data_IF_841997585896
#
_entry.id   IF_841997585896
#
_cell.length_a   1.000
_cell.length_b   1.000
_cell.length_c   1.000
_cell.angle_alpha   90.00
_cell.angle_beta   90.00
_cell.angle_gamma   90.00
#
_symmetry.space_group_name_H-M   'P 1'
#
loop_
_entity.id
_entity.type
_entity.pdbx_description
1 polymer ?
#
# COMPACT_ATOMS: atom_id res chain seq x y z
N UNK A 1 -12.77 5.74 -4.49
CA UNK A 1 -11.16 5.50 -4.03
C UNK A 1 -11.03 6.78 -4.04
N UNK A 2 -10.43 7.68 -4.74
CA UNK A 2 -9.82 8.87 -4.96
C UNK A 2 -10.54 9.95 -3.49
N UNK A 3 -11.69 10.32 -3.25
CA UNK A 3 -12.44 10.44 -2.18
C UNK A 3 -11.42 10.09 -0.40
N UNK A 4 -11.53 8.80 -0.80
CA UNK A 4 -10.55 8.55 0.72
C UNK A 4 -9.22 9.01 0.57
N UNK A 5 -8.61 8.85 -0.60
CA UNK A 5 -7.41 9.28 -0.71
C UNK A 5 -7.13 11.19 -0.14
N UNK A 6 -7.91 12.01 -0.75
CA UNK A 6 -8.04 13.05 -0.36
C UNK A 6 -7.84 13.14 1.24
N UNK A 7 -8.81 11.96 1.74
CA UNK A 7 -8.66 12.20 3.55
C UNK A 7 -6.93 12.38 4.22
N UNK A 8 -6.32 11.57 3.37
CA UNK A 8 -5.11 11.68 4.43
C UNK A 8 -3.54 12.72 4.22
N UNK A 9 -4.71 13.90 3.28
CA UNK A 9 -4.10 15.24 3.08
C UNK A 9 -3.84 16.10 4.51
N UNK A 10 -3.06 16.45 4.88
CA UNK A 10 -3.05 17.35 6.45
C UNK A 10 -1.51 16.31 6.97
N UNK A 11 -1.89 17.21 8.09
CA UNK A 11 -1.20 16.38 9.25
C UNK A 11 -2.59 15.04 10.17
N UNK A 12 -1.69 13.93 9.84
CA UNK A 12 -2.24 13.31 10.78
C UNK A 12 -1.49 12.03 11.73
N UNK A 13 -2.49 11.76 12.28
CA UNK A 13 -1.76 10.39 13.33
C UNK A 13 -1.59 8.63 12.76
N UNK A 14 -0.80 8.77 12.04
CA UNK A 14 -0.50 7.36 10.58
C UNK A 14 -1.06 5.99 11.65
N UNK A 15 -1.02 5.89 13.16
CA UNK A 15 -0.54 5.00 13.43
C UNK A 15 -1.40 3.45 13.32
N UNK A 16 -2.35 3.74 12.70
CA UNK A 16 -3.36 2.72 12.32
C UNK A 16 -3.36 2.35 10.72
N UNK A 17 -2.38 2.95 9.97
CA UNK A 17 -1.76 3.21 8.97
C UNK A 17 -0.77 2.56 8.58
N UNK A 18 -0.12 2.25 9.49
CA UNK A 18 1.56 1.50 9.59
C UNK A 18 1.93 0.36 10.17
N UNK A 19 3.08 -0.17 9.97
CA UNK A 19 3.74 -1.05 11.41
C UNK A 19 3.95 -0.69 12.70
N UNK A 20 3.57 -0.90 13.08
CA UNK A 20 3.99 0.18 14.35
C UNK A 20 5.37 -0.35 15.40
N UNK A 21 6.11 0.36 15.32
CA UNK A 21 7.50 0.29 16.11
C UNK A 21 7.20 0.84 17.54
N UNK A 22 6.81 0.53 18.40
CA UNK A 22 6.77 1.31 19.33
C UNK A 22 8.23 1.68 20.43
N UNK A 23 9.34 0.63 20.17
CA UNK A 23 10.51 0.63 20.53
C UNK A 23 11.39 1.78 19.87
N UNK A 24 11.12 1.81 18.56
CA UNK A 24 12.12 3.21 18.15
C UNK A 24 11.02 4.57 17.87
N UNK A 25 9.61 4.33 17.72
CA UNK A 25 8.84 5.54 17.32
C UNK A 25 7.73 6.09 18.18
N UNK A 26 8.22 7.59 18.73
CA UNK A 26 7.38 7.82 19.58
C UNK A 26 6.20 9.22 19.31
N UNK A 27 6.06 9.34 17.84
CA UNK A 27 5.77 10.07 17.21
C UNK A 27 5.22 9.41 15.49
N UNK A 28 3.64 9.00 15.74
CA UNK A 28 2.74 8.85 14.42
C UNK A 28 2.37 9.60 13.51
N UNK A 29 2.56 11.23 13.86
CA UNK A 29 2.11 12.26 13.19
C UNK A 29 3.06 12.34 12.08
N UNK A 30 2.51 12.61 10.78
CA UNK A 30 3.19 12.81 9.45
C UNK A 30 2.54 14.05 8.69
N UNK A 31 2.95 14.13 7.69
CA UNK A 31 2.07 15.59 6.68
C UNK A 31 2.15 14.95 5.50
N UNK A 32 1.09 14.90 4.71
CA UNK A 32 0.73 14.27 3.52
C UNK A 32 0.54 15.33 2.83
N UNK A 33 1.08 16.03 1.80
CA UNK A 33 0.89 17.57 0.96
C UNK A 33 0.41 17.14 -0.36
N UNK A 34 0.21 15.83 -0.68
CA UNK A 34 -0.50 15.45 -2.13
C UNK A 34 -0.66 13.97 -1.59
N UNK A 35 -2.13 13.62 -2.60
CA UNK A 35 -2.27 12.49 -2.84
C UNK A 35 -3.25 12.19 -4.00
N UNK A 36 -3.06 12.07 -5.39
CA UNK A 36 -3.99 11.58 -6.72
C UNK A 36 -3.58 10.23 -6.49
N UNK A 37 -4.57 9.73 -7.57
CA UNK A 37 -4.87 8.26 -8.20
C UNK A 37 -5.48 8.75 -9.76
N UNK A 38 -4.21 8.05 -10.70
CA UNK A 38 -4.72 8.45 -11.83
C UNK A 38 -4.47 7.31 -12.82
N UNK A 39 -5.21 6.94 -13.88
CA UNK A 39 -4.87 6.07 -15.01
C UNK A 39 -2.82 6.26 -15.76
N UNK A 40 -2.94 5.17 -15.36
CA UNK A 40 -1.24 4.88 -16.59
C UNK A 40 -2.18 4.68 -18.35
N UNK A 41 -1.31 5.28 -19.39
CA UNK A 41 -1.03 5.41 -20.68
C UNK A 41 -0.98 3.99 -21.37
N UNK A 42 -0.22 3.38 -19.94
CA UNK A 42 -0.40 1.30 -20.56
C UNK A 42 -1.31 1.16 -20.19
N UNK A 43 -2.06 0.58 -21.56
CA UNK A 43 -3.19 -0.32 -21.24
C UNK A 43 -2.47 -1.91 -21.42
N UNK A 44 -2.09 -2.85 -20.74
CA UNK A 44 -2.35 -4.52 -20.93
C UNK A 44 -4.11 -4.54 -21.75
N UNK A 45 -3.48 -5.61 -22.51
CA UNK A 45 -4.88 -6.10 -23.28
C UNK A 45 -6.64 -6.26 -22.64
N UNK A 46 -6.62 -6.50 -21.71
CA UNK A 46 -8.11 -6.20 -21.14
C UNK A 46 -7.65 -5.42 -19.59
N UNK A 47 -6.64 -4.70 -18.76
CA UNK A 47 -6.62 -4.12 -17.84
C UNK A 47 -6.10 -3.11 -17.79
N UNK A 48 -6.92 -1.92 -17.25
CA UNK A 48 -6.05 -0.80 -16.73
C UNK A 48 -4.94 -0.55 -15.80
N UNK A 49 -4.06 -0.27 -16.08
CA UNK A 49 -2.94 0.50 -15.36
C UNK A 49 -3.60 1.38 -14.28
N UNK A 50 -3.51 1.82 -12.98
CA UNK A 50 -3.78 3.01 -12.16
C UNK A 50 -2.40 2.89 -11.10
N UNK A 51 -2.06 3.89 -10.91
CA UNK A 51 -1.20 4.91 -10.21
C UNK A 51 -1.67 5.68 -8.99
N UNK A 52 -0.91 5.47 -7.66
CA UNK A 52 -1.29 6.23 -6.85
C UNK A 52 0.31 7.16 -6.55
N UNK A 53 0.23 8.30 -6.47
CA UNK A 53 0.80 9.34 -6.86
C UNK A 53 0.89 10.08 -5.12
N UNK A 54 1.54 9.91 -4.09
CA UNK A 54 1.66 9.99 -2.91
C UNK A 54 3.25 11.19 -2.84
N UNK A 55 2.64 12.22 -2.16
CA UNK A 55 4.28 13.31 -0.93
C UNK A 55 3.88 13.45 0.12
N UNK A 56 4.60 13.30 0.93
CA UNK A 56 4.54 13.75 2.11
C UNK A 56 5.84 14.37 2.56
N UNK A 57 6.30 14.52 3.86
CA UNK A 57 7.31 15.15 4.48
C UNK A 57 8.40 14.17 4.88
N UNK A 58 7.40 13.01 5.39
CA UNK A 58 8.18 11.47 5.55
C UNK A 58 7.38 10.83 5.86
N UNK A 59 7.59 9.12 6.17
CA UNK A 59 6.43 7.92 6.44
C UNK A 59 6.92 7.27 6.95
N UNK A 60 5.94 6.67 7.88
CA UNK A 60 6.05 5.99 9.19
C UNK A 60 6.55 4.08 8.51
N UNK A 61 7.27 3.37 9.00
CA UNK A 61 7.11 1.96 8.64
C UNK A 61 5.84 1.09 7.64
N UNK A 62 6.25 1.21 6.68
CA UNK A 62 5.12 0.03 5.86
C UNK A 62 3.86 1.34 5.70
N UNK A 63 3.80 2.53 6.13
CA UNK A 63 2.55 3.67 5.43
C UNK A 63 1.92 3.29 4.42
N UNK A 64 2.60 3.46 3.54
CA UNK A 64 1.80 4.43 1.96
C UNK A 64 1.49 2.52 1.50
N UNK A 65 2.27 1.59 1.98
CA UNK A 65 1.48 -0.25 1.70
C UNK A 65 0.15 -0.37 2.66
N UNK A 66 -0.09 0.15 4.01
CA UNK A 66 -1.11 0.51 4.63
C UNK A 66 -2.38 1.18 4.23
N UNK A 67 -1.65 2.68 3.97
CA UNK A 67 -2.33 3.63 2.70
C UNK A 67 -3.63 2.64 1.56
N UNK A 68 -2.54 2.27 1.07
CA UNK A 68 -3.19 1.62 -0.58
C UNK A 68 -4.10 0.65 -0.21
N UNK A 69 -3.70 -0.35 0.98
CA UNK A 69 -4.73 -1.56 1.95
C UNK A 69 -6.05 -1.05 1.78
N UNK A 70 -6.07 -0.07 2.80
CA UNK A 70 -7.18 0.28 3.03
C UNK A 70 -7.89 1.16 1.90
N UNK A 71 -7.49 1.60 0.56
CA UNK A 71 -8.05 2.11 -0.50
C UNK A 71 -8.31 1.48 -0.92
N UNK A 72 -7.80 0.11 -1.10
CA UNK A 72 -8.21 -1.26 -2.22
C UNK A 72 -9.40 -1.25 -1.56
N UNK A 73 -9.94 -1.51 0.03
CA UNK A 73 -11.26 -2.06 0.44
C UNK A 73 -12.15 -0.92 0.08
N UNK A 74 -11.91 0.21 0.02
CA UNK A 74 -13.05 1.28 -0.69
C UNK A 74 -13.00 1.42 -2.11
N UNK A 75 -12.12 0.77 -2.78
CA UNK A 75 -12.35 0.89 -4.17
C UNK A 75 -13.20 -0.39 -5.09
N UNK A 76 -12.86 -1.50 -4.32
CA UNK A 76 -13.89 -2.57 -3.84
C UNK A 76 -15.61 -2.42 -3.69
N UNK A 77 -15.50 -1.25 -3.08
CA UNK A 77 -16.71 -0.89 -2.52
C UNK A 77 -16.81 -1.73 -1.09
N UNK A 78 -16.32 -2.03 -0.32
CA UNK A 78 -16.41 -3.04 0.98
C UNK A 78 -16.21 -1.74 1.89
N UNK A 79 -15.61 -0.70 1.95
CA UNK A 79 -15.49 0.29 3.27
C UNK A 79 -15.64 1.48 2.43
N UNK A 80 -16.87 2.67 3.26
CA UNK A 80 -16.96 3.52 3.13
C UNK A 80 -15.69 4.73 2.81
N UNK A 81 -15.62 5.47 2.41
CA UNK A 81 -14.61 6.79 2.30
C UNK A 81 -14.68 6.89 3.62
N UNK A 82 -15.46 7.30 4.63
CA UNK A 82 -15.12 7.32 5.98
C UNK A 82 -14.71 6.49 6.93
N UNK A 83 -14.11 5.48 6.82
CA UNK A 83 -13.71 4.71 7.20
C UNK A 83 -12.13 5.35 8.12
N UNK A 84 -11.94 6.06 6.54
CA UNK A 84 -10.22 6.51 6.62
C UNK A 84 -10.06 7.74 7.76
N UNK A 85 -11.30 8.55 8.05
CA UNK A 85 -11.52 9.46 9.05
C UNK A 85 -11.46 8.91 10.01
N UNK A 86 -12.28 7.71 10.15
CA UNK A 86 -12.27 6.61 11.71
C UNK A 86 -10.77 6.45 12.31
N UNK A 87 -10.26 5.79 10.89
CA UNK A 87 -9.04 4.91 11.29
C UNK A 87 -7.60 5.83 11.71
N UNK A 88 -7.68 7.52 11.34
CA UNK A 88 -7.16 8.56 11.36
C UNK A 88 -7.51 9.12 12.69
N UNK A 89 -8.78 9.31 13.55
CA UNK A 89 -9.20 9.46 14.62
C UNK A 89 -9.16 8.55 15.59
N UNK A 90 -7.48 8.87 16.31
CA UNK A 90 -7.32 7.75 17.57
C UNK A 90 -8.15 7.91 18.62
N UNK A 91 -8.97 8.43 18.95
CA UNK A 91 -9.99 8.94 19.84
C UNK A 91 -11.55 7.81 19.89
N UNK A 92 -11.66 7.46 18.50
CA UNK A 92 -12.41 6.46 18.43
C UNK A 92 -12.04 5.30 17.74
N UNK A 93 -10.80 5.29 17.18
CA UNK A 93 -10.47 4.37 16.96
C UNK A 93 -8.65 3.95 17.70
N UNK A 94 -8.25 3.80 18.87
CA UNK A 94 -7.39 3.69 19.59
C UNK A 94 -6.39 2.29 18.95
N UNK A 95 -6.91 1.25 18.42
CA UNK A 95 -6.34 0.18 18.05
C UNK A 95 -6.25 -0.14 17.19
N UNK A 96 -5.49 -0.43 15.89
CA UNK A 96 -5.15 -0.47 14.05
C UNK A 96 -6.04 -1.72 14.13
N UNK A 97 -6.97 -1.99 13.62
CA UNK A 97 -8.01 -3.01 12.81
C UNK A 97 -7.17 -3.76 12.13
N UNK A 98 -7.24 -5.41 12.11
CA UNK A 98 -6.23 -6.21 11.12
C UNK A 98 -6.71 -5.88 9.94
N UNK A 99 -5.14 -6.10 9.16
CA UNK A 99 -5.64 -6.03 7.83
C UNK A 99 -4.32 -6.02 6.87
N UNK A 100 -4.51 -6.34 5.82
CA UNK A 100 -3.16 -7.31 5.13
C UNK A 100 -2.97 -6.03 4.45
N UNK A 101 -1.43 -5.76 4.15
CA UNK A 101 -0.96 -4.32 3.52
C UNK A 101 -0.89 -4.81 2.51
N UNK A 102 -0.85 -3.81 1.33
CA UNK A 102 -0.78 -3.62 -0.02
C UNK A 102 0.66 -4.75 -0.40
N UNK A 103 0.85 -5.05 -1.51
CA UNK A 103 1.90 -6.07 -1.84
C UNK A 103 3.53 -4.78 -2.17
N UNK A 104 4.60 -4.54 -2.07
CA UNK A 104 5.38 -3.94 -2.17
C UNK A 104 6.27 -3.84 -3.49
N UNK A 105 6.57 -4.73 -4.32
CA UNK A 105 6.29 -5.22 -5.43
C UNK A 105 5.79 -3.83 -6.52
N UNK A 106 5.02 -3.04 -6.40
CA UNK A 106 4.74 -1.56 -7.14
C UNK A 106 4.60 -0.14 -6.57
N UNK A 107 5.54 -0.49 -5.36
CA UNK A 107 6.11 0.93 -4.55
C UNK A 107 7.66 1.25 -5.11
N UNK A 108 7.26 2.04 -6.05
CA UNK A 108 8.76 2.99 -6.53
C UNK A 108 8.77 4.58 -5.34
N UNK A 109 9.42 4.67 -4.99
CA UNK A 109 10.42 5.94 -4.38
C UNK A 109 10.79 6.76 -5.78
N UNK A 110 9.52 7.77 -6.24
CA UNK A 110 9.77 8.58 -7.11
C UNK A 110 11.27 9.59 -7.49
N UNK A 111 11.15 10.43 -5.83
CA UNK A 111 11.56 11.41 -6.02
C UNK A 111 11.63 11.71 -4.55
N UNK A 112 13.08 12.57 -4.29
CA UNK A 112 13.27 13.33 -2.68
C UNK A 112 13.83 15.03 -2.99
N UNK A 113 12.59 15.29 -1.83
CA UNK A 113 13.02 16.96 -2.14
C UNK A 113 13.67 17.41 -0.60
N UNK A 114 14.39 17.99 -1.29
CA UNK A 114 15.49 18.69 0.01
C UNK A 114 15.42 20.12 -0.44
N UNK A 115 15.07 20.96 0.54
CA UNK A 115 15.35 22.86 0.22
C UNK A 115 17.39 23.56 0.21
N UNK A 116 17.06 23.67 -1.22
CA UNK A 116 18.44 24.07 -0.94
C UNK A 116 19.48 23.25 -1.43
N UNK A 117 19.42 21.79 -2.38
CA UNK A 117 19.86 20.66 -2.24
C UNK A 117 19.58 20.20 -3.85
N UNK A 118 20.25 20.17 -4.65
CA UNK A 118 20.19 19.42 -5.80
C UNK A 118 21.06 18.63 -6.01
N UNK A 119 20.14 17.00 -6.53
CA UNK A 119 20.81 15.61 -6.46
C UNK A 119 21.20 15.56 -7.66
N UNK A 120 22.31 15.27 -8.26
CA UNK A 120 23.17 14.88 -8.99
C UNK A 120 23.14 13.89 -9.52
N UNK A 121 22.78 13.29 -10.95
CA UNK A 121 22.79 11.91 -11.36
C UNK A 121 23.75 12.39 -12.62
N UNK A 122 25.05 11.36 -12.34
CA UNK A 122 25.90 11.05 -13.78
C UNK A 122 25.06 10.43 -14.68
N UNK A 123 25.63 10.84 -15.88
CA UNK A 123 25.40 9.96 -16.99
C UNK A 123 25.24 8.47 -17.06
N UNK A 124 26.75 8.37 -16.46
CA UNK A 124 26.81 6.63 -16.16
C UNK A 124 26.01 6.03 -15.11
N UNK A 125 25.82 6.62 -14.16
CA UNK A 125 24.43 6.15 -13.07
C UNK A 125 23.29 5.94 -14.02
N UNK A 126 23.04 7.29 -14.58
CA UNK A 126 21.83 6.64 -14.84
C UNK A 126 21.53 5.76 -16.20
N UNK A 127 22.58 5.78 -16.84
CA UNK A 127 22.60 4.51 -17.85
C UNK A 127 22.61 3.26 -17.71
N UNK A 128 23.22 3.19 -16.17
CA UNK A 128 23.46 2.24 -15.75
C UNK A 128 22.11 1.28 -15.50
N UNK A 129 21.49 2.62 -14.28
CA UNK A 129 19.93 2.61 -14.42
C UNK A 129 18.73 2.18 -15.35
N UNK A 130 19.14 2.37 -16.58
CA UNK A 130 18.26 2.38 -17.40
C UNK A 130 17.99 0.97 -18.06
N UNK A 131 19.49 0.47 -18.59
CA UNK A 131 20.08 -0.66 -18.78
C UNK A 131 19.54 -1.84 -17.43
N UNK A 132 19.74 -1.72 -16.47
CA UNK A 132 19.17 -2.65 -15.38
C UNK A 132 17.48 -2.40 -15.57
N UNK A 133 16.82 -1.22 -15.68
CA UNK A 133 15.66 -1.70 -15.91
C UNK A 133 14.84 -1.96 -17.27
N UNK A 134 15.37 -1.83 -18.04
CA UNK A 134 15.62 -2.63 -19.04
C UNK A 134 15.73 -3.94 -19.04
N UNK A 135 16.69 -4.14 -18.85
CA UNK A 135 16.81 -5.97 -18.26
C UNK A 135 15.44 -6.68 -17.83
N UNK A 136 15.44 -5.90 -16.58
CA UNK A 136 14.38 -6.72 -15.82
C UNK A 136 12.77 -6.70 -15.91
N UNK A 137 12.46 -5.58 -17.06
CA UNK A 137 11.56 -5.73 -18.22
C UNK A 137 11.33 -6.69 -19.12
N UNK A 138 12.37 -6.58 -19.71
CA UNK A 138 12.82 -7.92 -20.83
C UNK A 138 12.66 -9.00 -19.94
N UNK A 139 13.07 -9.77 -18.98
CA UNK A 139 12.96 -10.55 -18.27
C UNK A 139 11.42 -11.17 -17.97
N UNK A 140 10.57 -10.24 -17.01
CA UNK A 140 9.66 -9.81 -16.99
C UNK A 140 8.47 -10.40 -18.28
N UNK A 141 8.82 -9.48 -19.11
CA UNK A 141 8.05 -9.96 -20.99
C UNK A 141 8.12 -11.00 -21.40
N UNK A 142 9.71 -12.26 -21.12
CA UNK A 142 9.88 -13.01 -21.74
C UNK A 142 9.15 -14.40 -20.64
N UNK A 143 9.33 -14.34 -19.56
CA UNK A 143 8.13 -15.10 -18.57
C UNK A 143 6.87 -15.19 -19.17
N UNK A 144 6.55 -13.82 -19.18
CA UNK A 144 4.73 -13.58 -19.63
C UNK A 144 5.03 -14.14 -20.96
N UNK A 145 5.68 -13.81 -21.62
CA UNK A 145 5.46 -15.00 -23.16
C UNK A 145 5.45 -16.19 -23.10
N UNK A 146 6.16 -16.90 -21.96
CA UNK A 146 6.19 -18.27 -21.51
C UNK A 146 4.75 -19.25 -21.39
N UNK A 147 4.28 -17.97 -20.44
CA UNK A 147 3.30 -18.41 -19.77
C UNK A 147 1.83 -18.29 -20.70
N UNK A 148 2.19 -17.12 -21.42
CA UNK A 148 1.32 -16.99 -23.02
C UNK A 148 0.68 -17.97 -23.81
N UNK A 149 2.10 -18.75 -24.43
CA UNK A 149 2.33 -19.95 -24.86
C UNK A 149 1.73 -21.11 -24.56
N UNK A 150 2.29 -21.40 -23.13
CA UNK A 150 1.81 -22.30 -21.92
C UNK A 150 0.22 -22.67 -22.20
N UNK A 151 -0.52 -20.99 -21.86
CA UNK A 151 -2.03 -21.01 -22.09
C UNK A 151 -2.08 -21.50 -23.41
N UNK A 152 -1.90 -21.24 -24.78
CA UNK A 152 -2.40 -21.55 -26.13
C UNK A 152 -2.31 -23.16 -26.40
N UNK A 153 -1.47 -23.83 -25.10
CA UNK A 153 -1.57 -25.73 -25.54
C UNK A 153 -2.36 -26.12 -24.18
N UNK A 154 -3.34 -25.14 -23.47
CA UNK A 154 -4.09 -25.61 -22.49
C UNK A 154 -6.03 -25.30 -23.75
N UNK A 155 -6.99 -26.53 -23.78
CA UNK A 155 -8.07 -26.44 -23.74
C UNK A 155 -9.21 -25.30 -23.07
N UNK A 156 -9.63 -24.16 -23.35
CA UNK A 156 -10.23 -23.65 -22.52
C UNK A 156 -11.44 -24.80 -21.91
N UNK A 157 -11.60 -25.41 -20.96
CA UNK A 157 -13.14 -26.27 -20.75
C UNK A 157 -14.33 -25.30 -20.79
N UNK A 158 -15.11 -26.26 -20.94
CA UNK A 158 -16.39 -25.66 -21.41
C UNK A 158 -17.25 -25.25 -20.35
N UNK A 159 -17.43 -24.38 -20.03
CA UNK A 159 -18.46 -23.60 -18.85
C UNK A 159 -19.12 -24.92 -17.87
N UNK A 160 -18.93 -25.51 -17.28
CA UNK A 160 -20.03 -26.49 -16.66
C UNK A 160 -20.81 -25.90 -15.84
N UNK A 161 -22.24 -25.76 -16.26
CA UNK A 161 -23.33 -25.41 -16.25
C UNK A 161 -23.79 -25.69 -14.10
N UNK A 162 -23.02 -26.68 -13.88
CA UNK A 162 -23.15 -26.94 -12.16
C UNK A 162 -21.87 -26.08 -11.51
N UNK A 163 -20.83 -24.93 -11.84
CA UNK A 163 -20.29 -24.73 -10.90
C UNK A 163 -20.97 -23.47 -10.50
N UNK A 164 -21.73 -23.85 -9.13
CA UNK A 164 -22.02 -22.89 -7.94
C UNK A 164 -20.92 -21.63 -7.66
N UNK A 165 -21.19 -20.57 -7.81
CA UNK A 165 -20.16 -19.73 -7.79
C UNK A 165 -19.23 -19.77 -6.22
N UNK A 166 -17.89 -19.85 -5.90
CA UNK A 166 -17.16 -20.19 -4.76
C UNK A 166 -17.77 -18.96 -4.24
N UNK A 167 -18.53 -19.77 -2.77
CA UNK A 167 -18.86 -18.47 -1.94
C UNK A 167 -17.74 -17.80 -1.68
N UNK A 168 -17.61 -16.33 -2.11
CA UNK A 168 -16.71 -15.27 -1.46
C UNK A 168 -16.57 -15.01 -0.19
N UNK A 169 -15.79 -14.93 0.11
CA UNK A 169 -15.95 -15.07 1.76
C UNK A 169 -16.46 -13.55 1.95
N UNK A 170 -17.18 -13.47 3.21
CA UNK A 170 -17.68 -12.49 3.77
C UNK A 170 -16.91 -11.62 4.00
N UNK A 171 -16.72 -10.33 3.20
CA UNK A 171 -16.25 -9.47 4.11
C UNK A 171 -16.75 -8.50 5.16
N UNK A 172 -15.85 -8.76 6.46
CA UNK A 172 -16.38 -7.85 7.94
C UNK A 172 -15.33 -6.61 7.56
N UNK A 173 -16.15 -5.62 8.06
CA UNK A 173 -15.89 -4.25 7.89
C UNK A 173 -14.59 -3.97 8.73
N UNK A 174 -13.40 -3.24 8.52
CA UNK A 174 -12.31 -2.88 8.94
C UNK A 174 -12.51 -2.65 10.56
N UNK A 175 -13.51 -2.02 11.05
CA UNK A 175 -13.77 -1.57 12.42
C UNK A 175 -14.11 -2.62 13.20
N UNK A 176 -15.01 -3.45 12.77
CA UNK A 176 -15.63 -4.67 13.69
C UNK A 176 -14.35 -5.82 13.87
N UNK A 177 -13.38 -5.74 12.84
CA UNK A 177 -12.17 -6.57 13.15
C UNK A 177 -10.88 -6.77 14.69
N UNK A 178 -10.85 -7.95 14.65
CA UNK A 178 -9.99 -7.82 15.71
C UNK A 178 -8.94 -7.16 16.23
N UNK A 179 -8.46 -5.98 16.97
CA UNK A 179 -7.34 -4.68 16.82
C UNK A 179 -6.25 -5.33 17.36
N UNK A 180 -5.05 -5.22 16.97
CA UNK A 180 -3.57 -4.88 17.18
C UNK A 180 -3.70 -4.40 18.87
N UNK A 181 -2.84 -4.59 19.08
CA UNK A 181 -2.39 -4.19 21.16
C UNK A 181 -2.43 -2.44 20.48
N UNK A 182 -2.71 -1.54 21.23
CA UNK A 182 -2.33 -0.37 20.99
C UNK A 182 -0.61 0.53 21.44
N UNK A 183 -0.44 1.57 20.95
CA UNK A 183 0.35 2.38 21.29
C UNK A 183 0.95 1.86 22.71
N UNK A 184 0.19 2.58 23.23
CA UNK A 184 0.76 2.34 25.08
C UNK A 184 0.87 1.07 25.53
N UNK A 185 -0.02 0.06 24.87
CA UNK A 185 0.65 -1.27 25.62
C UNK A 185 1.35 -1.98 25.06
N UNK A 186 1.73 -1.38 23.53
CA UNK A 186 3.22 -1.95 23.40
C UNK A 186 4.50 -1.13 23.88
N UNK A 187 4.18 0.00 24.16
CA UNK A 187 5.27 1.17 25.21
C UNK A 187 5.29 0.10 26.38
N UNK A 188 4.25 0.37 27.09
CA UNK A 188 4.36 -0.74 28.57
C UNK A 188 5.03 -1.88 28.71
N UNK A 189 5.26 -2.80 27.72
CA UNK A 189 6.07 -3.89 27.54
C UNK A 189 7.47 -3.69 27.02
N UNK A 190 7.61 -2.77 26.12
CA UNK A 190 8.85 -2.70 26.16
C UNK A 190 9.62 -2.13 27.08
N UNK A 191 8.79 -1.12 27.85
CA UNK A 191 9.33 -0.55 29.32
C UNK A 191 10.07 -1.72 30.30
N UNK A 192 9.03 -2.73 30.22
CA UNK A 192 8.96 -3.57 31.62
C UNK A 192 9.96 -4.69 30.80
N UNK A 193 10.40 -4.83 29.54
CA UNK A 193 11.54 -6.33 29.37
C UNK A 193 12.79 -4.96 29.25
N UNK A 194 13.04 -3.65 29.16
CA UNK A 194 14.15 -3.21 29.82
C UNK A 194 14.69 -3.23 30.84
N UNK A 195 13.25 -3.21 31.76
CA UNK A 195 13.66 -3.35 32.94
C UNK A 195 14.04 -4.39 33.87
N UNK A 196 13.88 -5.53 32.97
CA UNK A 196 14.26 -6.92 33.87
C UNK A 196 15.82 -7.36 33.25
N UNK A 197 16.89 -6.17 32.35
CA UNK A 197 18.20 -6.49 31.91
C UNK A 197 18.94 -5.46 32.43
#
# INVERSE_FOLDING_TARGET
>A
MQKAAFKFIGEHDFRNFCKMDAANVSNYKRYITDFNISACDQRSNHDELWSMNIRGSAFLWHQVRCMAAVLFFVGQGLESPCVVDSLLDITKTPRKPQYTMAPELPLILRSCLFDGVSFMCSSDANQALIEHLKDEHHQYMLQAAIFDEALTCLSIPEPNPLEYPKKKRKHIPLLSREAEPSYEERRARVKAKSANV
#
